data_IF_805910000886
#
_entry.id   IF_805910000886
#
_cell.length_a   1.000
_cell.length_b   1.000
_cell.length_c   1.000
_cell.angle_alpha   90.00
_cell.angle_beta   90.00
_cell.angle_gamma   90.00
#
_symmetry.space_group_name_H-M   'P 1'
#
loop_
_entity.id
_entity.type
_entity.pdbx_description
1 polymer ?
#
# COMPACT_ATOMS: atom_id res chain seq x y z
N UNK A 1 60.88 21.09 5.01
CA UNK A 1 59.58 21.01 5.86
C UNK A 1 58.44 21.77 5.34
N UNK A 2 58.52 22.93 4.79
CA UNK A 2 57.19 23.62 4.47
C UNK A 2 56.03 22.83 3.68
N UNK A 3 56.33 21.95 2.86
CA UNK A 3 55.81 21.28 1.88
C UNK A 3 54.96 20.29 2.26
N UNK A 4 55.30 19.50 2.82
CA UNK A 4 54.51 18.65 4.33
C UNK A 4 53.52 18.87 4.97
N UNK A 5 53.96 20.21 5.70
CA UNK A 5 52.99 21.01 6.23
C UNK A 5 51.60 21.44 5.79
N UNK A 6 52.05 22.07 4.26
CA UNK A 6 50.86 22.72 3.71
C UNK A 6 50.49 21.75 3.21
N UNK A 7 50.84 20.27 2.92
CA UNK A 7 49.77 19.32 2.06
C UNK A 7 49.12 18.74 3.40
N UNK A 8 49.63 18.67 4.73
CA UNK A 8 48.91 18.17 5.54
C UNK A 8 47.29 19.49 6.17
N UNK A 9 47.84 20.85 5.63
CA UNK A 9 46.98 21.62 5.76
C UNK A 9 45.96 21.53 5.00
N UNK A 10 46.37 21.44 3.77
CA UNK A 10 45.12 21.25 2.61
C UNK A 10 44.42 19.43 2.77
N UNK A 11 45.05 18.80 3.14
CA UNK A 11 44.07 17.50 3.44
C UNK A 11 43.31 17.86 4.50
N UNK A 12 43.68 18.47 5.92
CA UNK A 12 43.12 18.55 6.98
C UNK A 12 41.61 19.79 6.64
N UNK A 13 41.80 20.55 5.83
CA UNK A 13 40.46 21.32 5.15
C UNK A 13 39.80 20.66 4.56
N UNK A 14 40.53 20.00 3.48
CA UNK A 14 39.67 18.95 2.73
C UNK A 14 38.93 17.72 4.05
N UNK A 15 39.16 17.26 4.80
CA UNK A 15 38.64 16.75 6.04
C UNK A 15 37.42 17.54 6.04
N UNK A 16 37.96 18.43 7.11
CA UNK A 16 36.98 19.23 8.02
C UNK A 16 35.45 19.42 6.67
N UNK A 17 36.01 19.80 5.72
CA UNK A 17 34.51 19.97 4.88
C UNK A 17 34.15 19.34 4.84
N UNK A 18 34.46 17.80 4.21
CA UNK A 18 34.06 16.35 4.05
C UNK A 18 33.17 15.89 5.28
N UNK A 19 33.14 16.23 6.72
CA UNK A 19 32.62 16.06 7.35
C UNK A 19 31.75 16.70 7.73
N UNK A 20 31.03 18.51 7.35
CA UNK A 20 30.92 19.27 7.39
C UNK A 20 29.69 19.06 6.44
N UNK A 21 30.60 18.59 5.48
CA UNK A 21 29.19 18.22 3.77
C UNK A 21 28.57 16.66 4.75
N UNK A 22 28.94 16.02 5.18
CA UNK A 22 28.37 14.77 5.37
C UNK A 22 27.36 14.98 6.90
N UNK A 23 27.99 15.78 7.44
CA UNK A 23 26.88 16.15 8.31
C UNK A 23 25.71 17.05 8.24
N UNK A 24 25.26 18.03 7.18
CA UNK A 24 24.54 18.47 6.49
C UNK A 24 23.24 17.40 5.55
N UNK A 25 24.56 16.66 5.14
CA UNK A 25 23.91 15.31 3.83
C UNK A 25 22.49 14.95 5.04
N UNK A 26 23.12 14.52 6.15
CA UNK A 26 22.75 13.53 7.26
C UNK A 26 21.14 14.29 7.67
N UNK A 27 21.75 15.14 8.11
CA UNK A 27 20.66 16.70 8.51
C UNK A 27 19.66 16.33 7.75
N UNK A 28 19.83 16.63 6.36
CA UNK A 28 18.85 16.87 4.84
C UNK A 28 17.93 15.95 5.01
N UNK A 29 18.81 14.63 5.08
CA UNK A 29 18.12 12.93 4.68
C UNK A 29 17.25 12.40 5.61
N UNK A 30 17.38 12.97 7.30
CA UNK A 30 16.99 12.67 8.49
C UNK A 30 15.10 13.71 8.27
N UNK A 31 15.46 14.77 7.57
CA UNK A 31 13.94 15.82 7.13
C UNK A 31 13.48 14.91 5.81
N UNK A 32 13.95 14.69 5.32
CA UNK A 32 13.29 14.01 4.06
C UNK A 32 12.61 12.74 4.32
N UNK A 33 13.18 11.86 5.34
CA UNK A 33 12.77 10.80 6.12
C UNK A 33 11.47 11.17 6.66
N UNK A 34 11.32 11.73 7.71
CA UNK A 34 9.95 12.26 8.35
C UNK A 34 9.34 12.90 7.44
N UNK A 35 9.60 13.88 6.58
CA UNK A 35 8.78 14.73 5.59
C UNK A 35 7.98 13.28 4.46
N UNK A 36 8.39 11.68 4.20
CA UNK A 36 8.31 11.00 3.67
C UNK A 36 7.39 10.09 4.51
N UNK A 37 7.61 10.11 5.88
CA UNK A 37 7.00 9.25 6.80
C UNK A 37 5.60 10.18 7.11
N UNK A 38 5.55 11.44 7.61
CA UNK A 38 4.33 12.13 7.49
C UNK A 38 3.34 12.26 6.05
N UNK A 39 4.14 12.49 5.09
CA UNK A 39 3.18 12.86 3.57
C UNK A 39 3.32 11.55 2.64
N UNK A 40 3.58 9.85 3.02
CA UNK A 40 4.46 9.20 1.53
C UNK A 40 2.89 8.58 1.50
N UNK A 41 1.21 8.80 2.29
CA UNK A 41 0.44 8.23 2.14
C UNK A 41 -0.67 9.46 1.34
N UNK A 42 0.31 10.54 1.12
CA UNK A 42 -0.77 11.59 1.02
C UNK A 42 -1.36 11.44 -0.37
N UNK A 43 -0.33 10.70 -1.66
CA UNK A 43 -1.05 10.71 -2.92
C UNK A 43 -2.14 9.45 -2.78
N UNK A 44 -2.33 8.81 -1.75
CA UNK A 44 -3.07 7.61 -1.67
C UNK A 44 -4.37 7.98 -1.14
N UNK A 45 -4.13 8.82 -0.20
CA UNK A 45 -5.54 9.42 0.57
C UNK A 45 -5.90 10.79 0.10
N UNK A 46 -5.34 11.08 -1.35
CA UNK A 46 -6.20 11.90 -2.19
C UNK A 46 -6.99 10.92 -2.93
N UNK A 47 -6.36 9.89 -3.28
CA UNK A 47 -6.94 8.65 -4.33
C UNK A 47 -8.61 8.41 -3.34
N UNK A 48 -8.41 8.00 -2.30
CA UNK A 48 -8.85 7.49 -1.60
C UNK A 48 -10.44 8.03 -1.46
N UNK A 49 -10.11 9.39 -0.99
CA UNK A 49 -11.35 10.64 -0.83
C UNK A 49 -12.67 10.41 -1.37
N UNK A 50 -12.56 10.78 -2.66
CA UNK A 50 -13.63 10.29 -3.70
C UNK A 50 -14.43 9.22 -3.61
N UNK A 51 -14.08 8.02 -3.58
CA UNK A 51 -14.71 6.78 -2.87
C UNK A 51 -14.93 7.39 -1.29
N UNK A 52 -14.39 7.50 -0.43
CA UNK A 52 -15.44 7.84 0.56
C UNK A 52 -16.78 9.07 -0.02
N UNK A 53 -16.53 9.68 -0.26
CA UNK A 53 -17.32 11.06 -0.94
C UNK A 53 -18.72 10.43 -1.63
N UNK A 54 -18.64 9.20 -2.42
CA UNK A 54 -19.47 8.46 -3.18
C UNK A 54 -20.39 7.72 -2.09
N UNK A 55 -19.47 6.59 -1.28
CA UNK A 55 -20.08 6.02 0.06
C UNK A 55 -21.33 6.91 1.08
N UNK A 56 -20.45 7.82 1.37
CA UNK A 56 -21.43 9.06 2.10
C UNK A 56 -22.60 9.50 1.47
N UNK A 57 -22.32 9.64 0.12
CA UNK A 57 -23.41 10.02 -1.09
C UNK A 57 -24.74 8.68 -1.10
N UNK A 58 -24.42 7.72 -1.22
CA UNK A 58 -25.06 6.16 -1.43
C UNK A 58 -25.55 5.73 0.08
N UNK A 59 -24.90 6.69 1.03
CA UNK A 59 -25.81 5.85 2.28
C UNK A 59 -27.27 7.54 2.31
N UNK A 60 -26.62 8.63 1.86
CA UNK A 60 -27.73 9.75 1.90
C UNK A 60 -29.23 9.02 0.92
N UNK A 61 -28.73 8.89 0.13
CA UNK A 61 -29.70 8.47 -0.84
C UNK A 61 -30.37 6.95 0.15
N UNK A 62 -29.80 6.03 0.44
CA UNK A 62 -30.32 5.11 1.13
C UNK A 62 -31.44 5.46 2.24
N UNK A 63 -31.48 6.28 2.74
CA UNK A 63 -32.17 7.53 3.97
C UNK A 63 -33.26 8.24 3.27
N UNK A 64 -33.26 8.27 2.41
CA UNK A 64 -34.36 9.45 1.36
C UNK A 64 -35.47 8.90 0.69
N UNK A 65 -34.75 7.52 0.36
CA UNK A 65 -35.94 6.88 -0.78
C UNK A 65 -35.11 5.37 0.05
N UNK A 66 -36.26 5.01 0.72
CA UNK A 66 -36.53 3.55 1.27
C UNK A 66 -37.03 2.30 0.18
N UNK A 67 -37.09 3.22 -1.15
CA UNK A 67 -37.52 1.68 -2.16
C UNK A 67 -36.37 1.30 -3.48
N UNK A 68 -35.28 2.50 -3.92
CA UNK A 68 -34.85 2.69 -4.71
C UNK A 68 -33.61 1.65 -4.37
N UNK A 69 -33.78 0.20 -3.98
CA UNK A 69 -32.68 -0.83 -3.60
C UNK A 69 -31.67 -0.68 -4.60
N UNK A 70 -32.52 -1.11 -5.58
CA UNK A 70 -31.40 -1.21 -7.16
C UNK A 70 -30.26 0.02 -7.46
N UNK A 71 -31.07 0.97 -7.27
CA UNK A 71 -30.11 2.18 -7.62
C UNK A 71 -28.95 2.26 -6.49
N UNK A 72 -29.39 1.81 -5.19
CA UNK A 72 -27.96 1.64 -4.16
C UNK A 72 -27.11 0.65 -4.63
N UNK A 73 -27.73 -0.50 -5.01
CA UNK A 73 -26.60 -1.20 -5.47
C UNK A 73 -25.77 -1.14 -6.61
N UNK A 74 -26.07 -0.41 -7.60
CA UNK A 74 -25.80 -0.23 -8.84
C UNK A 74 -24.36 0.77 -8.53
N UNK A 75 -24.67 1.97 -7.45
CA UNK A 75 -23.67 3.03 -7.02
C UNK A 75 -22.82 2.59 -5.94
N UNK A 76 -23.14 1.47 -5.36
CA UNK A 76 -22.38 0.45 -4.03
C UNK A 76 -20.96 0.13 -5.47
N UNK A 77 -21.21 -1.16 -5.93
CA UNK A 77 -20.76 -1.38 -6.75
C UNK A 77 -19.71 -0.62 -7.92
N UNK A 78 -20.27 0.52 -8.56
CA UNK A 78 -19.67 1.52 -8.91
C UNK A 78 -18.33 2.00 -7.56
N UNK A 79 -18.85 2.03 -6.93
CA UNK A 79 -17.90 2.53 -5.83
C UNK A 79 -16.71 1.62 -5.36
N UNK A 80 -17.30 0.31 -5.59
CA UNK A 80 -16.07 -0.77 -5.18
C UNK A 80 -15.16 -0.97 -6.29
N UNK A 81 -15.93 -0.76 -7.35
CA UNK A 81 -15.26 -0.68 -9.05
C UNK A 81 -14.06 0.33 -8.90
N UNK A 82 -14.21 1.80 -8.36
CA UNK A 82 -13.27 2.87 -8.16
C UNK A 82 -12.53 2.41 -7.49
N UNK A 83 -12.92 2.05 -6.24
CA UNK A 83 -11.64 1.64 -5.24
C UNK A 83 -10.51 0.24 -5.75
N UNK A 84 -11.09 -0.56 -6.37
CA UNK A 84 -10.60 -1.88 -7.29
C UNK A 84 -8.94 -1.03 -8.07
N UNK A 85 -9.46 -0.46 -8.82
CA UNK A 85 -8.90 0.43 -9.59
C UNK A 85 -7.96 1.56 -9.57
N UNK A 86 -8.42 2.12 -8.15
CA UNK A 86 -7.65 3.24 -7.12
C UNK A 86 -6.34 2.01 -6.83
N UNK A 87 -6.81 0.83 -6.04
CA UNK A 87 -5.70 0.08 -5.29
C UNK A 87 -4.65 -0.68 -6.48
N UNK A 88 -5.25 -0.93 -7.50
CA UNK A 88 -4.48 -1.31 -8.59
C UNK A 88 -2.96 -0.32 -8.93
N UNK A 89 -3.37 1.04 -8.95
CA UNK A 89 -2.82 1.91 -9.29
C UNK A 89 -1.89 2.54 -8.64
N UNK A 90 -1.84 1.95 -7.36
CA UNK A 90 -0.94 1.80 -5.95
C UNK A 90 -0.25 0.62 -5.65
N UNK A 91 -0.73 -0.66 -6.51
CA UNK A 91 0.31 -1.53 -6.67
C UNK A 91 0.00 -2.83 -5.77
N UNK A 92 -1.61 -2.50 -5.31
CA UNK A 92 -2.40 -3.52 -4.96
C UNK A 92 -3.25 -4.47 -5.43
N UNK A 93 -3.12 -5.52 -5.22
CA UNK A 93 -3.48 -6.53 -6.08
C UNK A 93 -4.22 -7.66 -5.35
N UNK A 94 -5.84 -8.16 -5.79
CA UNK A 94 -6.05 -9.33 -5.21
C UNK A 94 -5.47 -10.52 -5.39
N UNK A 95 -5.58 -11.45 -4.43
CA UNK A 95 -5.02 -12.96 -4.57
C UNK A 95 -6.31 -13.51 -5.41
N UNK A 96 -5.80 -14.56 -6.63
CA UNK A 96 -6.84 -15.49 -6.42
C UNK A 96 -6.97 -16.78 -5.78
N UNK A 97 -7.50 -16.81 -5.04
CA UNK A 97 -7.83 -18.32 -3.92
C UNK A 97 -8.46 -19.27 -4.24
N UNK A 98 -9.95 -18.71 -4.47
CA UNK A 98 -10.82 -19.93 -4.37
C UNK A 98 -10.60 -21.17 -6.04
N UNK A 99 -10.35 -21.68 -5.99
CA UNK A 99 -9.94 -23.30 -6.49
C UNK A 99 -8.80 -23.55 -7.11
N UNK A 100 -8.33 -22.54 -6.71
CA UNK A 100 -6.80 -22.51 -6.80
C UNK A 100 -6.19 -23.74 -5.60
N UNK A 101 -4.94 -24.01 -5.94
CA UNK A 101 -4.37 -25.18 -5.10
C UNK A 101 -3.71 -24.70 -3.91
N UNK A 102 -3.87 -24.90 -2.91
CA UNK A 102 -3.10 -24.33 -0.98
C UNK A 102 -2.01 -24.22 -1.43
N UNK A 103 -1.47 -22.98 -1.12
CA UNK A 103 0.12 -22.48 -1.17
C UNK A 103 0.16 -21.91 0.41
N UNK A 104 0.51 -22.41 1.30
CA UNK A 104 0.99 -22.06 3.03
C UNK A 104 1.61 -20.45 3.04
N UNK A 105 2.69 -20.12 2.13
CA UNK A 105 3.49 -18.82 1.69
C UNK A 105 2.52 -17.76 1.11
N UNK A 106 0.95 -17.74 0.64
CA UNK A 106 0.38 -16.67 -0.01
C UNK A 106 -1.29 -17.32 0.95
N UNK A 107 -1.30 -18.06 1.57
CA UNK A 107 -2.80 -18.44 2.05
C UNK A 107 -2.87 -18.76 3.70
N UNK A 108 -3.58 -18.41 4.48
CA UNK A 108 -3.93 -19.33 5.46
C UNK A 108 -4.90 -19.89 5.83
N UNK A 109 -4.97 -21.30 6.38
CA UNK A 109 -6.12 -22.23 6.82
C UNK A 109 -6.77 -22.33 7.77
N UNK A 110 -7.98 -21.77 7.61
CA UNK A 110 -9.08 -21.53 8.50
C UNK A 110 -9.82 -22.98 9.38
N UNK A 111 -9.39 -23.58 7.95
CA UNK A 111 -10.08 -25.03 8.37
C UNK A 111 -10.01 -26.00 7.22
N UNK A 112 -10.65 -26.90 7.44
CA UNK A 112 -10.94 -28.38 6.51
C UNK A 112 -12.46 -28.75 6.50
N UNK A 113 -13.21 -28.64 4.83
CA UNK A 113 -14.26 -28.68 4.43
C UNK A 113 -14.14 -30.08 3.61
N UNK A 114 -15.16 -30.75 3.61
CA UNK A 114 -15.37 -31.93 2.88
C UNK A 114 -15.92 -31.58 1.61
N UNK A 115 -15.47 -31.62 0.21
CA UNK A 115 -16.12 -31.26 -0.70
C UNK A 115 -16.06 -32.69 -1.94
N UNK A 116 -16.95 -33.19 -2.59
CA UNK A 116 -16.83 -34.13 -4.04
C UNK A 116 -16.42 -33.41 -5.42
N UNK A 117 -16.47 -31.76 -5.39
CA UNK A 117 -16.17 -31.51 -6.63
C UNK A 117 -15.00 -30.88 -6.59
N UNK A 118 -13.95 -30.41 -5.85
CA UNK A 118 -12.75 -30.14 -5.66
C UNK A 118 -11.90 -31.46 -5.31
N UNK A 119 -10.19 -31.26 -6.22
CA UNK A 119 -9.57 -31.99 -5.65
C UNK A 119 -8.68 -31.77 -3.94
N UNK A 120 -8.59 -32.64 -3.16
CA UNK A 120 -7.65 -32.62 -1.94
C UNK A 120 -6.43 -31.22 -2.00
N UNK A 121 -6.49 -30.33 -0.85
CA UNK A 121 -5.45 -29.59 -0.74
C UNK A 121 -5.90 -28.51 -1.86
N UNK A 122 -7.62 -28.26 -2.26
CA UNK A 122 -7.65 -26.74 -2.89
C UNK A 122 -8.45 -25.72 -1.97
N UNK A 123 -8.35 -24.55 -2.55
CA UNK A 123 -9.10 -23.48 -1.79
C UNK A 123 -10.47 -23.62 -2.00
N UNK A 124 -11.11 -24.11 -1.35
CA UNK A 124 -12.82 -24.04 -1.44
C UNK A 124 -14.00 -23.40 -1.10
N UNK A 125 -13.12 -21.81 -0.58
CA UNK A 125 -13.77 -20.97 0.28
C UNK A 125 -12.62 -19.56 0.26
N UNK A 126 -13.21 -18.57 0.22
CA UNK A 126 -11.94 -17.54 1.01
C UNK A 126 -13.21 -16.57 1.99
N UNK A 127 -12.84 -16.59 3.01
CA UNK A 127 -13.21 -16.13 4.15
C UNK A 127 -12.53 -14.73 3.71
N UNK A 128 -11.92 -14.38 3.51
CA UNK A 128 -10.65 -12.62 3.66
C UNK A 128 -9.98 -13.09 2.14
N UNK A 129 -10.63 -12.26 1.15
CA UNK A 129 -9.26 -11.63 -0.05
C UNK A 129 -7.68 -11.53 0.89
N UNK A 130 -6.80 -12.04 0.13
CA UNK A 130 -5.35 -11.61 0.03
C UNK A 130 -5.01 -10.44 -0.89
N UNK A 131 -4.01 -9.76 -0.44
CA UNK A 131 -3.32 -8.82 -1.11
C UNK A 131 -2.27 -8.61 -1.00
N UNK A 132 -1.83 -8.59 -2.67
CA UNK A 132 -0.51 -8.24 -2.86
C UNK A 132 -0.25 -6.91 -2.68
N UNK A 133 1.33 -6.51 -2.42
CA UNK A 133 1.26 -4.53 -2.82
C UNK A 133 2.72 -4.78 -3.71
N UNK A 134 3.06 -4.91 -4.36
CA UNK A 134 4.14 -4.25 -5.15
C UNK A 134 4.79 -6.06 -5.22
N UNK A 135 3.96 -7.41 -5.57
CA UNK A 135 4.68 -8.41 -5.20
C UNK A 135 4.82 -9.03 -4.02
N UNK A 136 4.39 -8.29 -2.45
CA UNK A 136 4.89 -8.65 -1.52
C UNK A 136 3.43 -9.12 -1.19
N UNK A 137 3.15 -9.78 -0.54
CA UNK A 137 1.88 -10.49 0.49
C UNK A 137 1.98 -9.32 1.74
N UNK A 138 0.60 -8.41 2.18
CA UNK A 138 0.05 -8.08 2.95
C UNK A 138 -0.70 -8.70 3.89
#
# INVERSE_FOLDING_TARGET
MSACQEELAKHKDLYLRAVADLENYRKRAQREKEEMGRFGNERLLREILPIKDNLERAVEHAREQESDAKGLLEGIDMTLQMLGKTLEQFGVAPITSLGEPFDPNRHEAMGQMESAEHPPNTIVQEMQRGYFLNDRLL
#
